data_IF_933503031852
#
_entry.id   IF_933503031852
#
_cell.length_a   1.000
_cell.length_b   1.000
_cell.length_c   1.000
_cell.angle_alpha   90.00
_cell.angle_beta   90.00
_cell.angle_gamma   90.00
#
_symmetry.space_group_name_H-M   'P 1'
#
loop_
_entity.id
_entity.type
_entity.pdbx_description
1 polymer ?
#
# COMPACT_ATOMS: atom_id res chain seq x y z
N UNK A 1 14.81 2.92 19.35
CA UNK A 1 15.25 2.59 18.44
C UNK A 1 14.23 3.72 17.01
N UNK A 2 12.73 3.40 17.43
CA UNK A 2 11.90 3.94 16.15
C UNK A 2 11.15 5.06 16.41
N UNK A 3 11.48 6.15 17.61
CA UNK A 3 10.97 7.05 18.48
C UNK A 3 10.78 7.85 17.58
N UNK A 4 11.42 8.80 16.31
CA UNK A 4 11.23 9.61 15.44
C UNK A 4 10.95 9.03 14.17
N UNK A 5 10.90 7.80 13.40
CA UNK A 5 10.27 7.29 12.33
C UNK A 5 8.91 8.03 11.57
N UNK A 6 9.18 9.02 10.30
CA UNK A 6 8.26 9.18 10.07
C UNK A 6 7.82 8.44 8.75
N UNK A 7 6.79 7.77 8.93
CA UNK A 7 5.88 7.38 7.84
C UNK A 7 5.40 8.13 6.82
N UNK A 8 5.53 7.90 5.43
CA UNK A 8 4.66 9.07 4.22
C UNK A 8 4.24 7.79 3.53
N UNK A 9 2.60 7.78 4.21
CA UNK A 9 1.99 6.70 2.70
C UNK A 9 1.25 7.40 1.76
N UNK A 10 1.04 6.40 0.90
CA UNK A 10 0.53 6.91 -1.15
C UNK A 10 -0.68 6.62 -1.16
N UNK A 11 -2.09 6.59 -1.09
CA UNK A 11 -2.87 5.18 -1.72
C UNK A 11 -2.97 6.40 -2.98
N UNK A 12 -3.42 4.65 -3.54
CA UNK A 12 -4.05 5.25 -4.79
C UNK A 12 -4.97 3.62 -5.38
N UNK A 13 -5.66 4.49 -6.65
CA UNK A 13 -6.09 2.89 -7.38
C UNK A 13 -6.24 2.23 -8.89
N UNK A 14 -6.15 1.29 -8.91
CA UNK A 14 -5.75 0.69 -10.61
C UNK A 14 -6.25 -0.39 -10.44
N UNK A 15 -6.52 -0.93 -11.69
CA UNK A 15 -6.79 -2.38 -12.10
C UNK A 15 -6.16 -3.52 -11.50
N UNK A 16 -6.04 -4.67 -11.26
CA UNK A 16 -5.64 -5.49 -11.28
C UNK A 16 -4.94 -6.11 -12.55
N UNK A 17 -3.65 -5.83 -12.82
CA UNK A 17 -2.88 -6.64 -13.70
C UNK A 17 -2.61 -8.64 -13.89
N UNK A 18 -2.28 -9.22 -14.94
CA UNK A 18 -2.13 -10.77 -14.57
C UNK A 18 -1.56 -11.41 -13.58
N UNK A 19 -0.53 -10.58 -13.15
CA UNK A 19 0.33 -11.16 -11.65
C UNK A 19 -0.18 -10.73 -10.97
N UNK A 20 -1.20 -9.65 -10.80
CA UNK A 20 -1.76 -9.44 -9.10
C UNK A 20 -2.92 -10.44 -9.53
N UNK A 21 -3.84 -10.78 -9.92
CA UNK A 21 -4.62 -11.33 -10.43
C UNK A 21 -4.58 -12.66 -9.96
N UNK A 22 -3.44 -13.43 -10.36
CA UNK A 22 -3.03 -14.52 -9.80
C UNK A 22 -2.18 -14.48 -8.53
N UNK A 23 -1.88 -13.50 -7.78
CA UNK A 23 -1.26 -14.08 -6.62
C UNK A 23 -2.54 -13.33 -5.87
N UNK A 24 -3.36 -12.76 -6.41
CA UNK A 24 -5.01 -12.16 -5.06
C UNK A 24 -5.76 -13.86 -5.54
N UNK A 25 -5.93 -14.72 -6.44
CA UNK A 25 -7.06 -15.61 -7.27
C UNK A 25 -8.05 -14.95 -7.41
N UNK A 26 -7.81 -13.88 -7.88
CA UNK A 26 -8.79 -12.98 -8.04
C UNK A 26 -9.74 -13.86 -9.54
N UNK A 27 -10.94 -14.30 -9.55
CA UNK A 27 -11.75 -14.27 -10.40
C UNK A 27 -12.42 -13.89 -11.60
N UNK A 28 -12.08 -12.66 -11.36
CA UNK A 28 -12.14 -11.15 -12.35
C UNK A 28 -11.10 -10.24 -12.67
N UNK A 29 -10.80 -9.36 -13.08
CA UNK A 29 -10.24 -8.04 -13.28
C UNK A 29 -11.12 -7.18 -12.43
N UNK A 30 -10.33 -6.66 -10.97
CA UNK A 30 -10.98 -6.01 -10.31
C UNK A 30 -10.38 -4.55 -10.14
N UNK A 31 -10.56 -3.46 -9.56
CA UNK A 31 -9.68 -2.36 -9.16
C UNK A 31 -9.87 -2.62 -7.85
N UNK A 32 -7.99 -2.18 -7.51
CA UNK A 32 -7.41 -2.24 -5.88
C UNK A 32 -6.71 -0.94 -5.39
N UNK A 33 -7.28 -1.49 -4.21
CA UNK A 33 -6.41 -0.56 -3.56
C UNK A 33 -5.04 0.08 -3.63
N UNK A 34 -4.04 0.61 -3.72
CA UNK A 34 -2.72 0.13 -3.64
C UNK A 34 -2.47 1.32 -2.51
N UNK A 35 -1.59 1.00 -1.71
CA UNK A 35 -1.03 1.44 -0.20
C UNK A 35 0.42 1.88 -0.31
N UNK A 36 0.89 2.55 -0.63
CA UNK A 36 2.66 2.72 -0.87
C UNK A 36 3.04 3.21 0.18
N UNK A 37 3.95 2.71 1.09
CA UNK A 37 4.40 3.07 2.51
C UNK A 37 5.84 3.32 2.18
N UNK A 38 6.42 4.46 2.78
CA UNK A 38 7.86 4.79 2.99
C UNK A 38 8.09 5.36 4.71
N UNK A 39 8.93 4.82 5.14
CA UNK A 39 9.61 4.57 6.26
C UNK A 39 10.50 5.26 6.70
N UNK A 40 10.87 6.25 6.88
CA UNK A 40 12.15 7.57 7.20
C UNK A 40 12.37 6.95 8.81
N UNK A 41 14.00 7.05 8.56
CA UNK A 41 14.61 7.30 9.89
C UNK A 41 14.36 8.89 10.37
N UNK A 42 15.22 9.07 11.57
CA UNK A 42 15.20 10.58 12.63
C UNK A 42 15.98 11.25 11.19
N UNK A 43 16.82 11.05 10.25
CA UNK A 43 17.68 12.00 9.71
C UNK A 43 17.43 11.88 8.30
N UNK A 44 15.68 11.42 7.80
CA UNK A 44 14.97 11.63 6.65
C UNK A 44 15.92 10.29 5.69
N UNK A 45 16.21 9.19 6.40
CA UNK A 45 16.70 8.11 5.11
C UNK A 45 15.74 7.30 5.03
N UNK A 46 15.05 6.92 4.18
CA UNK A 46 14.40 5.56 4.06
C UNK A 46 15.02 4.83 4.33
N UNK A 47 14.23 3.47 5.20
CA UNK A 47 14.79 2.13 5.78
C UNK A 47 13.62 1.27 5.59
N UNK A 48 12.73 1.20 5.03
CA UNK A 48 11.58 0.18 4.52
C UNK A 48 11.19 1.19 3.46
N UNK A 49 10.74 0.71 2.19
CA UNK A 49 10.00 0.67 1.46
C UNK A 49 8.86 -0.48 1.33
N UNK A 50 7.24 -0.18 1.27
CA UNK A 50 6.49 -1.19 1.36
C UNK A 50 5.28 -0.76 -0.02
N UNK A 51 4.76 -1.66 -0.64
CA UNK A 51 3.63 -1.48 -1.72
C UNK A 51 2.72 -2.96 -1.34
N UNK A 52 1.17 -2.18 -0.69
CA UNK A 52 0.28 -3.26 -0.86
C UNK A 52 -0.72 -3.09 -1.50
N UNK A 53 -1.02 -4.34 -2.51
CA UNK A 53 -2.16 -4.34 -3.28
C UNK A 53 -3.65 -5.20 -2.27
N UNK A 54 -4.30 -4.51 -2.49
CA UNK A 54 -5.73 -5.23 -1.61
C UNK A 54 -6.99 -4.96 -2.58
N UNK A 55 -7.37 -5.64 -2.17
CA UNK A 55 -8.51 -6.31 -3.16
C UNK A 55 -9.81 -4.70 -2.54
N UNK A 56 -10.12 -4.32 -3.36
CA UNK A 56 -10.80 -3.03 -3.26
C UNK A 56 -12.28 -3.13 -2.52
N UNK A 57 -12.78 -4.56 -2.52
CA UNK A 57 -14.52 -4.92 -2.31
C UNK A 57 -13.95 -5.47 -0.91
N UNK A 58 -13.02 -5.40 -0.36
CA UNK A 58 -12.39 -6.01 0.83
C UNK A 58 -11.75 -5.33 2.27
N UNK A 59 -11.07 -4.20 0.93
CA UNK A 59 -10.95 -3.35 2.20
C UNK A 59 -11.12 -2.05 1.60
N UNK A 60 -10.75 -0.86 2.92
CA UNK A 60 -11.01 0.56 3.16
C UNK A 60 -9.69 1.06 3.75
N UNK A 61 -9.22 2.19 3.19
CA UNK A 61 -7.81 3.10 4.09
C UNK A 61 -8.64 4.33 4.40
N UNK A 62 -8.74 4.33 5.71
CA UNK A 62 -9.20 5.23 6.48
C UNK A 62 -7.99 6.31 6.26
N UNK A 63 -8.63 7.47 6.76
CA UNK A 63 -7.29 8.67 7.52
C UNK A 63 -8.23 9.86 8.41
N UNK A 64 -7.20 9.85 9.74
CA UNK A 64 -8.04 11.19 10.21
C UNK A 64 -6.97 12.09 10.38
N UNK A 65 -7.93 13.37 10.38
CA UNK A 65 -7.15 14.89 10.61
C UNK A 65 -6.67 15.23 11.48
#
# INVERSE_FOLDING_TARGET
MWRWASLRSQVSAAMADDDIRQALQLSEPMPLLIVRQTLFDHRKKPIEYSESFCRSDMYEFTSES
#
